data_IF_328373991060
#
_entry.id   IF_328373991060
#
_cell.length_a   1.000
_cell.length_b   1.000
_cell.length_c   1.000
_cell.angle_alpha   90.00
_cell.angle_beta   90.00
_cell.angle_gamma   90.00
#
_symmetry.space_group_name_H-M   'P 1'
#
loop_
_entity.id
_entity.type
_entity.pdbx_description
1 polymer ?
#
# COMPACT_ATOMS: atom_id res chain seq x y z
N UNK A 1 9.23 40.73 41.18
CA UNK A 1 10.34 40.38 39.65
C UNK A 1 10.14 38.54 40.20
N UNK A 2 9.37 38.28 40.82
CA UNK A 2 10.03 36.41 41.18
C UNK A 2 8.99 35.81 40.05
N UNK A 3 7.57 36.16 40.13
CA UNK A 3 6.88 35.32 39.86
C UNK A 3 6.58 35.59 37.85
N UNK A 4 7.38 36.41 37.40
CA UNK A 4 7.13 36.58 35.49
C UNK A 4 7.82 35.37 35.40
N UNK A 5 9.08 35.15 36.04
CA UNK A 5 9.58 33.62 35.64
C UNK A 5 9.05 32.60 35.48
N UNK A 6 8.13 32.35 36.28
CA UNK A 6 7.18 30.75 36.45
C UNK A 6 6.42 30.64 35.22
N UNK A 7 6.01 31.66 34.77
CA UNK A 7 4.64 31.77 33.41
C UNK A 7 5.11 31.77 32.10
N UNK A 8 6.79 31.54 32.04
CA UNK A 8 7.29 31.55 30.59
C UNK A 8 7.65 30.11 30.55
N UNK A 9 7.61 29.55 31.42
CA UNK A 9 8.10 28.13 31.47
C UNK A 9 7.13 27.10 30.90
N UNK A 10 5.82 27.57 30.53
CA UNK A 10 4.63 26.49 30.00
C UNK A 10 4.58 26.44 28.96
N UNK A 11 5.04 27.24 27.85
CA UNK A 11 4.96 27.42 26.66
C UNK A 11 6.34 26.65 25.25
N UNK A 12 6.85 26.07 25.64
CA UNK A 12 7.79 25.15 25.05
C UNK A 12 7.33 23.80 25.49
N UNK A 13 6.59 23.18 24.23
CA UNK A 13 6.09 21.62 24.41
C UNK A 13 4.43 21.34 24.08
N UNK A 14 3.99 21.78 23.15
CA UNK A 14 2.91 21.64 21.90
C UNK A 14 3.92 21.34 21.02
N UNK A 15 4.25 19.97 20.99
CA UNK A 15 4.59 19.42 19.76
C UNK A 15 3.17 18.94 19.27
N UNK A 16 2.48 20.23 17.98
CA UNK A 16 1.67 19.87 17.56
C UNK A 16 1.85 18.66 16.44
N UNK A 17 1.56 17.40 17.15
CA UNK A 17 0.74 15.86 16.19
C UNK A 17 0.80 16.77 15.01
N UNK A 18 1.56 16.59 14.01
CA UNK A 18 1.10 16.61 12.56
C UNK A 18 -0.16 15.71 12.38
N UNK A 19 -1.45 16.00 12.57
CA UNK A 19 -2.21 15.12 11.37
C UNK A 19 -1.91 14.17 10.41
N UNK A 20 -1.92 13.23 10.10
CA UNK A 20 -1.53 12.71 9.11
C UNK A 20 -2.60 12.83 7.71
N UNK A 21 -1.84 13.04 6.75
CA UNK A 21 -2.18 13.41 6.18
C UNK A 21 -2.84 12.48 4.89
N UNK A 22 -4.02 12.54 4.41
CA UNK A 22 -5.07 11.39 3.56
C UNK A 22 -4.39 10.79 2.57
N UNK A 23 -2.85 11.26 2.48
CA UNK A 23 -2.12 10.47 1.50
C UNK A 23 -1.14 9.38 2.00
N UNK A 24 -0.66 10.39 3.49
CA UNK A 24 0.30 9.30 4.39
C UNK A 24 -0.62 8.09 4.83
N UNK A 25 -2.24 8.46 5.15
CA UNK A 25 -3.15 7.29 5.23
C UNK A 25 -3.12 6.74 4.31
N UNK A 26 -3.28 6.62 3.00
CA UNK A 26 -3.45 6.01 2.31
C UNK A 26 -1.99 4.91 1.56
N UNK A 27 -1.24 5.67 1.96
CA UNK A 27 0.27 4.57 1.65
C UNK A 27 0.42 4.00 2.99
N UNK A 28 -0.23 4.41 3.98
CA UNK A 28 0.55 3.11 5.00
C UNK A 28 -0.92 1.92 5.05
N UNK A 29 -1.76 2.37 4.81
CA UNK A 29 -3.34 1.54 4.45
C UNK A 29 -2.17 0.60 3.41
N UNK A 30 -1.76 0.66 2.22
CA UNK A 30 -1.37 -0.11 1.19
C UNK A 30 -0.27 -1.10 1.71
N UNK A 31 0.82 -0.05 2.15
CA UNK A 31 1.59 -0.97 2.82
C UNK A 31 1.54 -2.17 4.09
N UNK A 32 0.61 -1.74 5.06
CA UNK A 32 -0.39 -2.99 5.60
C UNK A 32 -0.95 -3.92 4.91
N UNK A 33 -1.76 -3.52 3.82
CA UNK A 33 -2.24 -4.06 3.18
C UNK A 33 -1.10 -5.44 2.50
N UNK A 34 -0.32 -4.82 1.97
CA UNK A 34 0.89 -5.49 1.41
C UNK A 34 1.44 -6.97 2.35
N UNK A 35 1.85 -5.96 3.73
CA UNK A 35 2.09 -7.35 4.76
C UNK A 35 1.28 -8.24 5.10
N UNK A 36 -0.20 -7.53 4.97
CA UNK A 36 -1.07 -8.82 5.22
C UNK A 36 -1.56 -9.93 3.96
N UNK A 37 -1.16 -9.68 2.61
CA UNK A 37 -1.37 -10.34 1.38
C UNK A 37 0.10 -11.21 1.68
N UNK A 38 1.06 -10.46 1.88
CA UNK A 38 2.16 -11.68 2.20
C UNK A 38 2.20 -12.54 3.33
N UNK A 39 1.71 -12.08 4.51
CA UNK A 39 1.36 -12.94 5.49
C UNK A 39 0.42 -13.74 5.16
N UNK A 40 -0.41 -13.56 4.59
CA UNK A 40 -1.37 -14.90 4.37
C UNK A 40 -0.82 -15.72 3.20
N UNK A 41 -0.09 -15.56 2.35
CA UNK A 41 0.20 -16.17 1.55
C UNK A 41 1.37 -17.33 2.14
N UNK A 42 2.14 -16.36 2.74
CA UNK A 42 3.00 -17.12 3.97
C UNK A 42 2.66 -18.60 4.67
N UNK A 43 1.48 -17.91 5.35
CA UNK A 43 0.65 -18.75 6.35
C UNK A 43 0.35 -19.86 5.62
N UNK A 44 -0.25 -20.23 4.37
CA UNK A 44 -1.03 -20.82 3.72
C UNK A 44 0.06 -21.92 3.02
N UNK A 45 0.92 -21.39 1.96
CA UNK A 45 1.87 -22.18 2.18
C UNK A 45 2.79 -22.87 3.17
N UNK A 46 3.16 -22.36 3.98
CA UNK A 46 4.10 -22.93 5.30
C UNK A 46 2.98 -23.83 5.75
N UNK A 47 1.48 -23.78 6.22
CA UNK A 47 0.86 -24.73 6.93
C UNK A 47 0.60 -25.73 6.05
N UNK A 48 0.59 -25.70 4.93
CA UNK A 48 0.74 -26.26 3.99
C UNK A 48 2.14 -27.71 3.82
N UNK A 49 3.37 -26.68 3.91
CA UNK A 49 4.41 -27.75 4.08
C UNK A 49 4.91 -28.54 4.95
N UNK A 50 4.61 -27.58 6.43
CA UNK A 50 4.26 -28.22 7.53
C UNK A 50 3.31 -28.46 8.28
N UNK A 51 2.70 -29.66 8.78
CA UNK A 51 2.11 -30.10 8.95
C UNK A 51 1.44 -30.45 10.59
N UNK A 52 2.84 -30.64 11.11
CA UNK A 52 2.74 -30.40 12.95
C UNK A 52 3.26 -29.14 13.10
N UNK A 53 3.74 -28.02 12.50
CA UNK A 53 3.65 -26.80 13.02
C UNK A 53 3.05 -26.24 12.16
N UNK A 54 2.98 -24.25 12.97
CA UNK A 54 1.94 -22.90 12.00
C UNK A 54 2.78 -21.75 12.07
N UNK A 55 2.58 -21.09 10.64
CA UNK A 55 2.79 -20.23 10.44
C UNK A 55 2.70 -19.08 11.71
N UNK A 56 3.32 -18.65 12.30
CA UNK A 56 3.42 -17.34 13.49
C UNK A 56 2.36 -16.49 13.43
N UNK A 57 1.92 -15.88 14.23
CA UNK A 57 1.09 -14.98 13.77
C UNK A 57 1.73 -13.46 14.15
N UNK A 58 2.92 -13.82 14.63
CA UNK A 58 3.79 -12.64 14.82
C UNK A 58 4.38 -11.95 13.73
N UNK A 59 4.22 -13.03 12.80
CA UNK A 59 5.64 -12.54 11.18
C UNK A 59 4.49 -11.47 10.61
N UNK A 60 3.89 -10.70 10.87
CA UNK A 60 3.14 -10.19 10.01
C UNK A 60 3.67 -8.86 9.49
N UNK A 61 5.22 -8.45 9.66
CA UNK A 61 5.73 -7.44 8.77
C UNK A 61 7.04 -8.56 8.21
N UNK A 62 7.92 -7.72 7.00
CA UNK A 62 8.62 -8.05 6.41
C UNK A 62 10.17 -8.40 7.18
N UNK A 63 10.63 -7.68 7.96
CA UNK A 63 11.56 -7.57 8.99
C UNK A 63 11.36 -9.05 9.75
N UNK A 64 10.18 -9.30 10.23
CA UNK A 64 9.62 -10.38 11.35
C UNK A 64 9.88 -11.80 10.74
N UNK A 65 9.53 -12.06 9.31
CA UNK A 65 9.43 -12.95 8.39
C UNK A 65 11.11 -12.99 8.11
N UNK A 66 12.01 -12.07 7.55
CA UNK A 66 13.46 -12.09 7.50
C UNK A 66 14.10 -13.09 8.57
N UNK A 67 13.90 -12.59 9.77
CA UNK A 67 14.25 -12.96 10.52
C UNK A 67 14.51 -14.83 11.00
N UNK A 68 12.64 -15.29 10.61
CA UNK A 68 12.29 -16.39 10.61
C UNK A 68 13.18 -17.50 10.16
N UNK A 69 13.65 -18.43 10.39
CA UNK A 69 14.66 -19.54 10.35
C UNK A 69 13.64 -21.01 10.69
N UNK A 70 12.52 -21.12 11.23
CA UNK A 70 11.92 -22.35 11.51
C UNK A 70 11.50 -22.69 10.17
N UNK A 71 12.48 -24.14 9.29
CA UNK A 71 12.58 -24.32 7.85
C UNK A 71 12.51 -26.01 8.32
N UNK A 72 12.18 -26.86 9.24
CA UNK A 72 13.07 -28.29 9.42
C UNK A 72 14.18 -28.47 8.45
N UNK A 73 15.47 -27.95 8.33
CA UNK A 73 16.91 -27.72 7.81
C UNK A 73 16.29 -27.38 6.52
N UNK A 74 15.26 -27.22 5.61
CA UNK A 74 15.00 -26.99 4.43
C UNK A 74 15.44 -25.64 3.79
N UNK A 75 16.73 -25.40 3.57
CA UNK A 75 17.71 -24.31 3.44
C UNK A 75 16.74 -23.80 1.51
N UNK A 76 16.23 -24.35 1.11
CA UNK A 76 15.27 -24.44 -0.42
C UNK A 76 14.43 -23.59 -0.60
N UNK A 77 13.77 -24.07 0.93
CA UNK A 77 12.50 -23.82 1.02
C UNK A 77 13.00 -22.14 2.28
N UNK A 78 13.42 -22.30 2.88
CA UNK A 78 13.41 -20.81 3.33
C UNK A 78 14.20 -19.45 2.79
N UNK A 79 15.00 -20.14 1.58
CA UNK A 79 15.40 -19.17 0.58
C UNK A 79 14.17 -18.95 -0.39
N UNK A 80 13.23 -19.80 -1.05
CA UNK A 80 11.83 -19.46 -0.98
C UNK A 80 11.09 -18.32 -0.90
N UNK A 81 10.78 -18.51 0.79
CA UNK A 81 10.25 -17.42 1.56
C UNK A 81 10.96 -16.43 1.50
N UNK A 82 12.24 -16.19 1.94
CA UNK A 82 13.04 -15.38 1.74
C UNK A 82 13.28 -14.10 0.28
N UNK A 83 13.32 -14.68 -0.85
CA UNK A 83 13.13 -14.28 -1.90
C UNK A 83 11.43 -13.73 -2.02
N UNK A 84 10.81 -14.30 -1.81
CA UNK A 84 9.33 -13.89 -2.27
C UNK A 84 8.86 -12.51 -0.90
N UNK A 85 9.28 -12.23 0.07
CA UNK A 85 9.30 -11.85 0.89
C UNK A 85 10.33 -10.33 0.56
N UNK A 86 11.22 -10.34 0.03
CA UNK A 86 11.82 -10.00 -0.94
C UNK A 86 11.25 -8.96 -2.07
N UNK A 87 10.37 -9.55 -2.72
CA UNK A 87 9.53 -9.33 -3.86
C UNK A 87 8.18 -8.86 -3.33
N UNK A 88 7.78 -8.97 -2.21
CA UNK A 88 6.59 -8.44 -1.35
C UNK A 88 7.00 -7.05 -0.99
N UNK A 89 7.96 -6.61 -0.68
CA UNK A 89 8.43 -5.80 -0.43
C UNK A 89 8.65 -4.64 -1.42
N UNK A 90 8.74 -5.13 -2.49
CA UNK A 90 8.86 -4.42 -3.98
C UNK A 90 7.89 -3.70 -4.16
N UNK A 91 6.59 -4.46 -4.09
CA UNK A 91 4.81 -3.58 -4.16
C UNK A 91 5.15 -2.36 -3.21
N UNK A 92 5.18 -2.09 -2.24
CA UNK A 92 5.35 -1.13 -1.76
C UNK A 92 5.71 -0.23 -2.03
N UNK A 93 6.74 -0.16 -2.88
CA UNK A 93 7.65 0.88 -3.60
C UNK A 93 6.19 1.16 -4.58
N UNK A 94 5.17 0.67 -5.32
CA UNK A 94 3.87 1.34 -6.52
C UNK A 94 3.29 2.10 -6.20
N UNK A 95 3.01 2.41 -4.86
CA UNK A 95 2.03 2.95 -4.57
C UNK A 95 2.33 4.28 -3.66
N UNK A 96 2.24 5.56 -4.01
CA UNK A 96 2.79 7.07 -4.03
C UNK A 96 3.90 7.57 -5.00
N UNK A 97 4.71 6.82 -5.99
CA UNK A 97 5.33 7.13 -6.76
C UNK A 97 4.50 8.19 -7.92
N UNK A 98 3.68 8.37 -7.83
CA UNK A 98 2.98 8.91 -8.95
C UNK A 98 1.08 8.95 -8.15
N UNK A 99 0.43 8.76 -9.59
CA UNK A 99 -1.53 9.28 -9.09
C UNK A 99 -1.99 8.34 -8.00
N UNK A 100 -2.02 9.43 -6.75
CA UNK A 100 -2.65 8.97 -5.31
C UNK A 100 -4.39 8.69 -5.41
N UNK A 101 -4.66 7.92 -6.58
CA UNK A 101 -6.40 7.97 -6.49
C UNK A 101 -6.12 6.05 -6.36
N UNK A 102 -7.83 6.42 -5.89
CA UNK A 102 -8.44 4.80 -5.51
C UNK A 102 -7.90 3.89 -6.49
N UNK A 103 -8.33 4.23 -8.02
CA UNK A 103 -8.09 3.48 -8.88
C UNK A 103 -6.55 3.04 -9.37
N UNK A 104 -5.93 3.36 -9.12
CA UNK A 104 -4.24 3.37 -8.86
C UNK A 104 -4.28 2.31 -7.69
N UNK A 105 -4.42 2.76 -6.74
CA UNK A 105 -4.06 1.84 -5.37
C UNK A 105 -5.07 0.44 -5.32
N UNK A 106 -6.02 -0.02 -5.76
CA UNK A 106 -6.54 -0.59 -6.24
C UNK A 106 -5.95 -1.75 -7.51
N UNK A 107 -5.66 -1.03 -8.43
CA UNK A 107 -4.76 -1.73 -9.35
C UNK A 107 -3.14 -2.23 -9.01
N UNK A 108 -2.45 -1.16 -8.37
CA UNK A 108 -1.53 -2.17 -7.82
C UNK A 108 -1.58 -3.01 -6.52
N UNK A 109 -2.65 -3.14 -5.95
CA UNK A 109 -2.94 -4.35 -4.94
C UNK A 109 -3.40 -5.59 -5.78
N UNK A 110 -4.02 -5.16 -6.99
CA UNK A 110 -4.87 -6.56 -7.75
C UNK A 110 -3.36 -6.55 -8.86
N UNK A 111 -2.56 -6.04 -8.79
CA UNK A 111 -1.02 -6.55 -9.97
C UNK A 111 -0.30 -8.04 -8.79
N UNK A 112 -0.79 -7.58 -7.77
CA UNK A 112 0.03 -8.37 -6.78
C UNK A 112 -0.74 -9.73 -6.92
N UNK A 113 -1.84 -10.36 -6.96
CA UNK A 113 -2.14 -11.56 -7.30
C UNK A 113 -2.49 -11.97 -8.82
N UNK A 114 -1.89 -11.14 -9.45
CA UNK A 114 -1.72 -11.27 -10.85
C UNK A 114 -0.39 -11.36 -11.29
N UNK A 115 0.49 -11.20 -10.68
CA UNK A 115 2.25 -11.24 -10.64
C UNK A 115 2.46 -12.73 -11.14
N UNK A 116 3.64 -13.24 -11.69
CA UNK A 116 3.99 -14.39 -11.90
C UNK A 116 5.14 -14.65 -10.56
N UNK A 117 5.66 -13.66 -9.87
CA UNK A 117 5.84 -14.45 -8.33
C UNK A 117 5.18 -14.74 -7.53
N UNK A 118 3.80 -14.69 -7.51
CA UNK A 118 3.01 -15.12 -6.52
C UNK A 118 2.60 -16.23 -7.23
N UNK A 119 2.38 -16.26 -8.38
CA UNK A 119 2.00 -17.68 -8.92
C UNK A 119 3.04 -18.43 -9.07
N UNK A 120 3.81 -18.50 -8.99
CA UNK A 120 5.27 -19.22 -8.60
C UNK A 120 5.10 -19.50 -7.79
N UNK A 121 5.25 -18.49 -6.29
CA UNK A 121 5.11 -18.51 -5.28
C UNK A 121 4.29 -20.24 -4.48
N UNK A 122 2.87 -19.71 -5.28
CA UNK A 122 1.85 -20.80 -4.79
C UNK A 122 1.59 -22.09 -5.33
N UNK A 123 2.71 -22.27 -6.61
CA UNK A 123 2.41 -23.30 -7.89
C UNK A 123 2.49 -24.23 -7.03
N UNK A 124 2.81 -24.70 -5.87
CA UNK A 124 3.25 -26.16 -4.73
C UNK A 124 1.47 -26.28 -4.27
N UNK A 125 0.91 -25.57 -4.14
CA UNK A 125 -0.56 -25.88 -3.43
C UNK A 125 -1.15 -26.54 -4.06
N UNK A 126 -2.13 -27.38 -3.41
CA UNK A 126 -3.64 -28.63 -4.25
C UNK A 126 -4.30 -26.82 -5.09
N UNK A 127 -4.88 -26.91 -6.15
CA UNK A 127 -5.67 -26.25 -6.90
C UNK A 127 -6.76 -25.79 -6.23
N UNK A 128 -7.54 -25.95 -5.32
CA UNK A 128 -8.58 -25.93 -4.34
C UNK A 128 -7.74 -24.54 -3.28
N UNK A 129 -7.21 -25.08 -2.83
CA UNK A 129 -6.26 -24.31 -1.77
C UNK A 129 -5.92 -23.03 -1.95
N UNK A 130 -4.99 -23.27 -3.67
CA UNK A 130 -4.40 -22.03 -4.36
C UNK A 130 -5.88 -21.37 -4.62
N UNK A 131 -7.12 -21.60 -5.07
CA UNK A 131 -8.52 -21.00 -5.70
C UNK A 131 -9.07 -20.33 -4.08
N UNK A 132 -8.29 -20.86 -2.83
CA UNK A 132 -8.92 -20.19 -1.74
C UNK A 132 -8.23 -18.77 -1.26
N UNK A 133 -6.63 -19.40 -1.46
CA UNK A 133 -5.92 -17.89 -1.32
C UNK A 133 -5.87 -17.02 -1.83
N UNK A 134 -6.36 -16.70 -3.28
CA UNK A 134 -6.43 -16.03 -4.20
C UNK A 134 -7.85 -15.45 -3.95
N UNK A 135 -9.48 -16.53 -3.59
CA UNK A 135 -10.11 -15.71 -3.16
C UNK A 135 -10.62 -14.70 -2.04
N UNK A 136 -9.64 -15.19 -0.84
CA UNK A 136 -9.09 -14.63 0.52
C UNK A 136 -7.80 -13.32 -0.12
N UNK A 137 -6.99 -13.08 -0.74
CA UNK A 137 -6.54 -12.03 -1.01
C UNK A 137 -7.44 -10.97 -1.77
N UNK A 138 -8.09 -11.31 -2.94
CA UNK A 138 -8.96 -10.89 -3.87
C UNK A 138 -10.06 -9.92 -2.20
N UNK A 139 -10.35 -10.95 -1.25
CA UNK A 139 -11.12 -10.18 -0.35
C UNK A 139 -10.37 -9.21 0.65
N UNK A 140 -9.32 -9.42 1.29
CA UNK A 140 -8.57 -7.94 1.53
C UNK A 140 -8.30 -7.72 0.66
N UNK A 141 -8.34 -7.04 -0.51
CA UNK A 141 -7.85 -6.27 -1.38
C UNK A 141 -9.48 -4.77 -1.51
N UNK A 142 -10.44 -5.83 -1.45
CA UNK A 142 -11.85 -5.38 -1.25
C UNK A 142 -11.81 -4.50 -0.29
N UNK A 143 -11.33 -4.85 0.93
CA UNK A 143 -11.24 -4.50 2.19
C UNK A 143 -10.71 -3.41 2.33
N UNK A 144 -9.44 -3.63 1.88
CA UNK A 144 -8.49 -2.12 1.95
C UNK A 144 -8.89 -0.74 1.11
N UNK A 145 -9.88 -1.57 -0.44
CA UNK A 145 -10.22 -0.72 -1.34
C UNK A 145 -11.17 0.04 -0.62
N UNK A 146 -12.25 -0.36 0.39
CA UNK A 146 -13.34 0.19 0.58
C UNK A 146 -12.69 1.38 1.99
N UNK A 147 -11.41 1.01 2.56
CA UNK A 147 -11.34 2.00 3.53
C UNK A 147 -10.28 3.08 2.95
N UNK A 148 -9.71 3.29 1.72
CA UNK A 148 -9.34 4.45 1.26
C UNK A 148 -10.01 5.70 1.39
N UNK A 149 -9.42 6.28 2.04
CA UNK A 149 -9.73 7.20 2.23
C UNK A 149 -9.93 8.52 0.79
N UNK A 150 -10.96 9.24 0.81
CA UNK A 150 -11.27 9.75 -0.38
C UNK A 150 -10.89 11.16 -0.62
N UNK A 151 -10.85 11.52 0.47
CA UNK A 151 -10.68 12.83 1.19
C UNK A 151 -9.20 13.87 -0.12
N UNK A 152 -8.76 13.24 -0.57
CA UNK A 152 -7.39 13.15 -1.42
C UNK A 152 -7.83 13.46 -3.21
N UNK A 153 -8.82 13.09 -3.10
CA UNK A 153 -9.08 12.79 -4.58
C UNK A 153 -9.65 14.60 -5.57
N UNK A 154 -9.63 15.64 -3.99
CA UNK A 154 -9.42 16.57 -4.53
C UNK A 154 -8.32 17.68 -4.60
N UNK A 155 -6.87 17.06 -4.69
CA UNK A 155 -6.08 17.66 -4.55
C UNK A 155 -5.10 17.64 -6.03
N UNK A 156 -5.98 17.30 -7.51
CA UNK A 156 -5.58 17.14 -8.67
C UNK A 156 -6.44 18.04 -9.15
N UNK A 157 -6.88 19.02 -9.42
CA UNK A 157 -7.97 19.88 -10.32
C UNK A 157 -7.42 21.19 -10.42
N UNK A 158 -6.34 21.70 -9.36
CA UNK A 158 -6.23 23.05 -9.80
C UNK A 158 -4.37 22.97 -10.47
N UNK A 159 -4.83 22.98 -11.72
CA UNK A 159 -3.59 23.63 -12.33
C UNK A 159 -4.16 25.29 -12.71
N UNK A 160 -3.87 25.92 -12.00
CA UNK A 160 -4.26 27.71 -12.33
C UNK A 160 -4.02 27.87 -13.56
N UNK A 161 -5.03 28.08 -14.71
CA UNK A 161 -4.19 28.54 -16.56
C UNK A 161 -4.33 29.81 -16.11
N UNK A 162 -2.22 29.36 -15.82
CA UNK A 162 -2.02 30.81 -15.97
C UNK A 162 -2.33 31.13 -17.36
N UNK A 163 -2.18 32.91 -17.54
CA UNK A 163 -2.31 33.72 -18.76
C UNK A 163 -3.54 33.51 -20.26
N UNK A 164 -4.62 33.77 -20.16
CA UNK A 164 -4.83 34.39 -21.68
C UNK A 164 -5.24 35.88 -21.60
N UNK A 165 -4.75 36.92 -21.26
CA UNK A 165 -5.24 38.53 -21.63
C UNK A 165 -6.34 38.30 -22.78
N UNK A 166 -6.96 39.63 -22.20
CA UNK A 166 -8.19 39.84 -23.15
C UNK A 166 -7.85 40.58 -24.31
N UNK A 167 -8.72 39.83 -25.28
CA UNK A 167 -9.66 40.07 -26.74
C UNK A 167 -8.92 41.50 -27.46
N UNK A 168 -8.71 41.29 -28.67
CA UNK A 168 -9.71 42.30 -28.95
C UNK A 168 -10.58 41.77 -30.37
N UNK A 169 -11.60 41.80 -30.16
CA UNK A 169 -12.99 41.88 -31.15
C UNK A 169 -12.71 42.37 -32.56
N UNK A 170 -13.17 41.61 -33.29
CA UNK A 170 -12.96 42.05 -34.96
C UNK A 170 -14.32 41.84 -35.17
N UNK A 171 -15.06 42.90 -35.46
CA UNK A 171 -15.86 43.06 -36.36
C UNK A 171 -15.95 42.47 -37.60
N UNK A 172 -17.01 41.56 -38.33
CA UNK A 172 -17.38 41.25 -39.42
C UNK A 172 -18.50 42.48 -39.77
N UNK A 173 -17.77 43.15 -40.85
CA UNK A 173 -19.02 43.84 -41.85
C UNK A 173 -19.46 43.04 -42.63
N UNK A 174 -20.51 43.13 -43.24
CA UNK A 174 -21.49 42.33 -44.34
C UNK A 174 -21.49 42.05 -45.46
N UNK A 175 -21.25 40.90 -45.89
CA UNK A 175 -21.20 40.85 -47.60
C UNK A 175 -22.74 40.72 -48.20
N UNK A 176 -22.55 42.45 -48.74
CA UNK A 176 -23.24 42.11 -50.25
C UNK A 176 -22.96 42.42 -51.38
N UNK A 177 -22.92 41.23 -52.17
CA UNK A 177 -23.24 41.31 -53.54
C UNK A 177 -24.01 39.92 -54.38
#
# INVERSE_FOLDING_TARGET
MRHLLKLLLLISFVSFAQAETPAQANKKLFDRTIDELNFRTFETVYDKHFTRQKFPETLRTAAARREFASFDNNAELQKLFLNYNGVAERYKTHFGGGALTQAEFEKQLNGVVRDRNFEFFIRGLPRDERSALIRTEQRIIKQAVARFNASGEAASANVPAADAEPEPTVASAPLTT
#
